data_IF_118738418451
#
_entry.id   IF_118738418451
#
_cell.length_a   1.000
_cell.length_b   1.000
_cell.length_c   1.000
_cell.angle_alpha   90.00
_cell.angle_beta   90.00
_cell.angle_gamma   90.00
#
_symmetry.space_group_name_H-M   'P 1'
#
loop_
_entity.id
_entity.type
_entity.pdbx_description
1 polymer ?
#
# COMPACT_ATOMS: atom_id res chain seq x y z
N UNK A 1 -8.45 -13.54 -26.99
CA UNK A 1 -8.18 -12.42 -26.52
C UNK A 1 -8.07 -12.55 -25.19
N UNK A 2 -6.54 -12.25 -24.58
CA UNK A 2 -6.85 -12.66 -23.19
C UNK A 2 -6.77 -11.06 -22.41
N UNK A 3 -8.63 -11.01 -21.76
CA UNK A 3 -8.83 -9.92 -21.40
C UNK A 3 -10.12 -10.56 -20.72
N UNK A 4 -10.35 -10.40 -19.63
CA UNK A 4 -11.46 -11.00 -18.36
C UNK A 4 -12.53 -9.76 -18.80
N UNK A 5 -13.21 -9.34 -19.75
CA UNK A 5 -13.90 -8.28 -19.31
C UNK A 5 -15.89 -9.35 -19.45
N UNK A 6 -16.04 -9.06 -18.24
CA UNK A 6 -17.27 -9.71 -17.86
C UNK A 6 -17.50 -9.14 -16.25
N UNK A 7 -19.19 -9.29 -15.93
CA UNK A 7 -19.81 -9.28 -14.31
C UNK A 7 -19.10 -9.41 -12.87
N UNK A 8 -17.75 -9.50 -13.10
CA UNK A 8 -16.68 -9.73 -12.04
C UNK A 8 -15.43 -9.45 -11.57
N UNK A 9 -15.06 -8.39 -13.00
CA UNK A 9 -13.79 -7.81 -13.06
C UNK A 9 -13.14 -7.27 -11.95
N UNK A 10 -11.95 -7.70 -11.34
CA UNK A 10 -11.36 -7.16 -9.88
C UNK A 10 -11.39 -5.63 -10.08
N UNK A 11 -11.60 -4.74 -9.68
CA UNK A 11 -11.71 -3.17 -9.89
C UNK A 11 -10.44 -2.91 -9.14
N UNK A 12 -9.21 -2.91 -10.32
CA UNK A 12 -7.39 -2.54 -10.51
C UNK A 12 -7.84 -1.52 -11.24
N UNK A 13 -7.99 -0.38 -10.14
CA UNK A 13 -7.89 1.23 -10.73
C UNK A 13 -6.85 1.86 -11.32
N UNK A 14 -5.50 1.09 -10.92
CA UNK A 14 -4.20 1.86 -11.38
C UNK A 14 -4.57 0.98 -12.60
N UNK A 15 -4.40 -0.35 -12.51
CA UNK A 15 -4.01 -1.00 -13.62
C UNK A 15 -5.14 -0.63 -14.87
N UNK A 16 -6.43 -0.31 -14.72
CA UNK A 16 -7.18 -0.11 -15.46
C UNK A 16 -7.07 1.26 -16.17
N UNK A 17 -6.52 2.23 -15.24
CA UNK A 17 -6.07 3.50 -15.93
C UNK A 17 -4.94 3.01 -17.01
N UNK A 18 -3.50 2.27 -16.62
CA UNK A 18 -2.87 2.24 -17.32
C UNK A 18 -2.96 1.34 -18.64
N UNK A 19 -3.94 0.33 -18.39
CA UNK A 19 -4.51 -0.30 -19.55
C UNK A 19 -5.37 0.81 -20.38
N UNK A 20 -5.88 1.98 -20.55
CA UNK A 20 -6.57 3.15 -21.24
C UNK A 20 -5.16 3.50 -21.85
N UNK A 21 -4.25 4.17 -21.03
CA UNK A 21 -3.68 4.80 -21.20
C UNK A 21 -2.83 4.33 -21.97
N UNK A 22 -2.13 2.45 -22.43
CA UNK A 22 -1.54 2.19 -23.13
C UNK A 22 -2.54 2.16 -24.61
N UNK A 23 -3.66 1.49 -24.41
CA UNK A 23 -4.72 1.63 -25.64
C UNK A 23 -5.08 2.90 -26.44
N UNK A 24 -4.66 4.10 -25.71
CA UNK A 24 -4.68 5.20 -26.31
C UNK A 24 -3.02 5.59 -26.81
N UNK A 25 -2.04 4.77 -26.41
CA UNK A 25 -1.14 4.68 -27.31
C UNK A 25 -0.75 3.86 -28.19
N UNK A 26 -1.52 2.77 -28.42
CA UNK A 26 -1.12 1.79 -29.56
C UNK A 26 -2.20 1.90 -30.63
N UNK A 27 -3.33 3.32 -30.66
CA UNK A 27 -4.17 3.31 -31.18
C UNK A 27 -5.26 3.24 -31.37
N UNK A 28 -6.23 1.91 -30.98
CA UNK A 28 -7.01 1.23 -30.45
C UNK A 28 -8.26 1.80 -29.51
N UNK A 29 -7.63 2.68 -29.08
CA UNK A 29 -8.86 3.44 -28.10
C UNK A 29 -9.15 4.94 -28.66
N UNK A 30 -10.19 6.27 -28.61
CA UNK A 30 -10.47 7.13 -28.10
C UNK A 30 -9.08 8.07 -27.92
N UNK A 31 -8.44 8.80 -28.18
CA UNK A 31 -7.34 9.51 -27.61
C UNK A 31 -7.78 10.73 -27.16
N UNK A 32 -7.82 10.99 -26.02
CA UNK A 32 -8.25 12.39 -25.45
C UNK A 32 -7.42 13.22 -25.33
N UNK A 33 -6.58 13.52 -26.60
CA UNK A 33 -5.32 14.80 -26.30
C UNK A 33 -5.20 16.20 -26.13
N UNK A 34 -6.52 16.73 -25.45
CA UNK A 34 -7.22 18.00 -24.61
C UNK A 34 -6.76 17.66 -23.82
N UNK A 35 -6.86 16.11 -23.00
CA UNK A 35 -7.28 15.61 -21.61
C UNK A 35 -5.70 15.66 -20.74
N UNK A 36 -4.96 15.14 -22.05
CA UNK A 36 -3.22 14.73 -22.15
C UNK A 36 -2.63 16.43 -22.07
N UNK A 37 -2.92 17.23 -22.95
CA UNK A 37 -2.64 18.71 -22.99
C UNK A 37 -2.80 19.52 -22.16
N UNK A 38 -3.91 19.37 -20.85
CA UNK A 38 -4.20 19.93 -19.62
C UNK A 38 -3.46 19.29 -18.53
N UNK A 39 -3.29 18.10 -18.76
CA UNK A 39 -2.54 17.40 -18.38
C UNK A 39 -0.73 17.98 -18.33
N UNK A 40 -0.21 17.82 -18.95
CA UNK A 40 1.18 18.87 -19.49
C UNK A 40 1.49 20.11 -18.78
N UNK A 41 -0.15 21.53 -19.24
CA UNK A 41 0.28 22.56 -18.60
C UNK A 41 0.15 22.71 -17.17
N UNK A 42 -1.14 21.45 -16.16
CA UNK A 42 -0.80 21.41 -15.23
C UNK A 42 0.15 20.83 -14.58
N UNK A 43 1.14 19.95 -14.99
CA UNK A 43 2.10 19.24 -14.75
C UNK A 43 3.42 20.55 -14.97
N UNK A 44 3.38 21.62 -16.01
CA UNK A 44 4.50 22.51 -15.62
C UNK A 44 4.26 23.00 -14.92
N UNK A 45 2.67 23.68 -14.76
CA UNK A 45 2.30 24.55 -13.47
C UNK A 45 2.92 24.23 -12.45
N UNK A 46 2.79 23.27 -11.72
CA UNK A 46 3.31 22.24 -10.33
C UNK A 46 4.42 22.73 -10.41
N UNK A 47 4.96 21.79 -11.31
CA UNK A 47 7.09 21.75 -11.44
C UNK A 47 7.36 23.13 -10.99
N UNK A 48 6.89 24.68 -11.55
CA UNK A 48 7.44 25.60 -11.85
C UNK A 48 7.16 26.65 -10.58
N UNK A 49 6.42 25.84 -9.38
CA UNK A 49 5.79 26.18 -8.04
C UNK A 49 6.86 25.51 -7.20
N UNK A 50 7.82 24.09 -7.94
CA UNK A 50 8.38 23.77 -7.07
C UNK A 50 7.91 22.37 -6.21
N UNK A 51 6.59 22.32 -6.75
CA UNK A 51 6.24 20.99 -6.10
C UNK A 51 6.18 19.51 -7.34
N UNK A 52 6.14 18.52 -6.38
CA UNK A 52 6.54 17.17 -8.22
C UNK A 52 5.11 17.25 -8.17
N UNK A 53 5.16 17.55 -10.18
CA UNK A 53 3.79 16.77 -10.43
C UNK A 53 3.09 15.55 -9.96
N UNK A 54 4.08 14.69 -10.49
CA UNK A 54 4.01 13.08 -9.63
C UNK A 54 3.33 12.97 -8.65
N UNK A 55 4.26 13.72 -7.44
CA UNK A 55 3.37 13.38 -6.22
C UNK A 55 2.47 13.99 -5.98
N UNK A 56 1.86 15.45 -7.00
CA UNK A 56 0.42 15.89 -6.66
C UNK A 56 -0.48 15.02 -7.79
N UNK A 57 -0.15 14.48 -8.99
CA UNK A 57 -1.00 13.42 -9.57
C UNK A 57 -1.46 12.13 -8.70
N UNK A 58 -0.57 11.90 -7.76
CA UNK A 58 -0.87 10.71 -6.83
C UNK A 58 -1.94 11.20 -5.94
N UNK A 59 -1.64 12.27 -5.54
CA UNK A 59 -2.22 12.63 -4.35
C UNK A 59 -3.92 12.60 -4.46
N UNK A 60 -3.73 13.22 -5.81
CA UNK A 60 -5.01 13.81 -6.66
C UNK A 60 -5.95 12.32 -6.72
N UNK A 61 -4.94 11.56 -7.21
CA UNK A 61 -6.00 10.21 -7.39
C UNK A 61 -6.21 9.05 -6.23
N UNK A 62 -5.53 8.91 -5.24
CA UNK A 62 -5.60 7.83 -4.16
C UNK A 62 -6.51 8.70 -3.28
N UNK A 63 -7.58 7.51 -3.01
CA UNK A 63 -8.95 8.06 -1.88
C UNK A 63 -8.15 8.59 -0.57
N UNK A 64 -8.92 9.53 -0.20
CA UNK A 64 -8.13 10.05 1.40
C UNK A 64 -8.28 8.95 2.57
N UNK A 65 -8.44 7.87 2.51
CA UNK A 65 -8.89 6.56 3.27
C UNK A 65 -7.45 6.20 3.08
N UNK A 66 -6.79 6.00 2.25
CA UNK A 66 -5.29 5.73 1.96
C UNK A 66 -4.32 6.46 2.34
N UNK A 67 -4.76 8.10 1.62
CA UNK A 67 -3.73 9.10 1.73
C UNK A 67 -3.21 9.56 3.41
N UNK A 68 -4.11 9.06 4.56
CA UNK A 68 -4.03 9.05 5.93
C UNK A 68 -2.63 8.56 6.26
N UNK A 69 -2.14 7.29 6.13
CA UNK A 69 -1.28 6.76 6.76
C UNK A 69 -0.01 7.04 6.12
N UNK A 70 -0.08 7.37 4.72
CA UNK A 70 0.97 7.90 4.04
C UNK A 70 1.51 8.81 4.26
N UNK A 71 0.54 9.85 5.11
CA UNK A 71 0.61 11.44 5.33
C UNK A 71 1.55 11.16 6.85
N UNK A 72 0.54 10.15 7.41
CA UNK A 72 1.64 9.97 8.94
C UNK A 72 2.74 9.42 8.48
N UNK A 73 3.47 8.41 7.94
CA UNK A 73 4.09 8.11 7.02
C UNK A 73 5.17 9.02 6.84
N UNK A 74 4.90 9.78 6.25
CA UNK A 74 6.03 10.87 6.16
C UNK A 74 6.17 11.74 6.62
N UNK A 75 5.19 12.47 7.83
CA UNK A 75 5.13 13.03 9.14
C UNK A 75 6.17 11.97 9.72
N UNK A 76 6.60 11.21 10.29
CA UNK A 76 7.17 10.43 11.27
C UNK A 76 8.70 10.87 10.40
N UNK A 77 8.42 10.11 9.05
CA UNK A 77 9.70 10.46 8.21
C UNK A 77 10.49 12.00 8.55
N UNK A 78 9.66 13.36 8.43
CA UNK A 78 10.28 14.13 8.71
C UNK A 78 10.86 14.71 10.30
N UNK A 79 10.05 13.91 11.12
CA UNK A 79 10.53 13.95 12.37
C UNK A 79 11.85 13.39 12.41
N UNK A 80 11.76 12.13 12.47
CA UNK A 80 13.34 11.63 12.01
C UNK A 80 14.10 12.21 11.38
N UNK A 81 13.83 12.91 10.51
CA UNK A 81 14.96 13.88 9.96
C UNK A 81 15.21 15.32 10.42
N UNK A 82 14.37 16.03 11.65
CA UNK A 82 14.45 17.15 12.21
C UNK A 82 15.35 16.58 13.65
N UNK A 83 15.38 15.03 14.11
CA UNK A 83 16.25 14.64 15.14
C UNK A 83 17.32 15.32 15.34
N UNK A 84 17.74 15.36 14.55
CA UNK A 84 19.93 15.42 14.42
C UNK A 84 20.10 16.53 13.21
N UNK A 85 21.08 17.80 13.77
CA UNK A 85 21.83 18.36 12.80
C UNK A 85 23.00 18.01 12.00
N UNK A 86 23.45 17.10 12.22
CA UNK A 86 24.30 16.24 11.35
C UNK A 86 23.96 15.87 10.54
N UNK A 87 24.66 15.92 9.21
CA UNK A 87 23.87 15.51 7.75
C UNK A 87 23.97 13.94 8.05
N UNK A 88 25.28 13.51 8.32
CA UNK A 88 25.84 11.78 8.03
C UNK A 88 24.93 11.25 9.29
N UNK A 89 24.47 11.36 10.18
CA UNK A 89 23.30 11.12 10.83
C UNK A 89 22.59 10.81 10.23
N UNK A 90 21.26 11.67 9.96
CA UNK A 90 20.21 11.96 9.28
C UNK A 90 20.34 11.33 7.80
N UNK A 91 21.60 10.92 7.56
CA UNK A 91 21.26 10.28 6.30
C UNK A 91 21.18 8.90 6.53
N UNK A 92 21.89 8.12 7.92
CA UNK A 92 21.87 6.92 8.27
C UNK A 92 20.74 6.42 8.90
N UNK A 93 20.19 6.91 9.57
CA UNK A 93 18.68 7.17 10.41
C UNK A 93 17.71 7.31 9.29
N UNK A 94 17.69 8.03 8.19
CA UNK A 94 16.74 7.79 6.85
C UNK A 94 16.63 6.60 6.12
N UNK A 95 18.00 5.88 5.92
CA UNK A 95 17.98 4.73 5.30
C UNK A 95 17.52 3.57 6.04
N UNK A 96 17.84 3.59 7.04
CA UNK A 96 17.08 2.31 8.20
C UNK A 96 15.77 2.75 8.19
N UNK A 97 15.08 4.15 8.47
CA UNK A 97 13.68 3.95 7.61
C UNK A 97 13.45 3.49 6.45
N UNK A 98 14.15 3.69 5.69
CA UNK A 98 13.63 3.14 4.12
C UNK A 98 13.74 1.67 4.08
N UNK A 99 14.71 1.08 4.60
CA UNK A 99 15.23 -0.27 4.98
C UNK A 99 13.82 -1.25 5.68
N UNK A 100 13.78 -0.43 6.68
CA UNK A 100 12.33 -1.40 7.64
C UNK A 100 10.80 -0.88 7.19
N UNK A 101 10.64 0.08 6.29
CA UNK A 101 9.48 0.05 5.57
C UNK A 101 9.32 -1.12 4.12
N UNK A 102 10.51 -0.78 3.49
CA UNK A 102 10.84 -1.90 2.00
C UNK A 102 10.65 -3.34 2.76
N UNK A 103 11.12 -3.95 4.13
CA UNK A 103 11.07 -4.92 4.81
C UNK A 103 9.46 -5.37 4.94
N UNK A 104 8.80 -4.10 5.53
CA UNK A 104 7.08 -4.81 6.51
C UNK A 104 6.49 -4.52 4.54
N UNK A 105 6.57 -4.35 3.70
CA UNK A 105 6.25 -3.96 2.64
C UNK A 105 6.61 -5.52 1.93
N UNK A 106 7.45 -5.80 1.80
CA UNK A 106 7.80 -7.35 1.06
C UNK A 106 6.78 -8.36 2.13
N UNK A 107 7.63 -8.29 3.32
CA UNK A 107 7.11 -9.37 4.37
C UNK A 107 5.31 -9.04 3.90
N UNK A 108 4.76 -8.22 4.11
CA UNK A 108 3.06 -7.88 3.83
C UNK A 108 2.83 -8.66 1.97
N UNK A 109 3.12 -8.61 1.17
CA UNK A 109 3.55 -9.03 -0.06
C UNK A 109 3.56 -10.53 0.04
N UNK A 110 4.66 -11.41 0.67
CA UNK A 110 4.78 -12.64 1.06
C UNK A 110 4.06 -13.10 1.44
N UNK A 111 3.26 -12.88 2.41
CA UNK A 111 2.13 -13.34 3.32
C UNK A 111 0.73 -13.19 2.60
N UNK A 112 0.90 -12.25 1.34
CA UNK A 112 -0.62 -12.04 0.30
C UNK A 112 -0.22 -13.44 -0.58
N UNK A 113 0.86 -13.86 -1.29
CA UNK A 113 0.94 -14.61 -2.10
C UNK A 113 0.79 -15.98 -1.26
N UNK A 114 1.06 -16.02 0.06
CA UNK A 114 1.05 -17.64 0.67
C UNK A 114 -0.61 -17.67 0.92
N UNK A 115 -1.08 -16.86 0.93
CA UNK A 115 -2.56 -16.83 1.45
C UNK A 115 -2.88 -17.16 -0.06
N UNK A 116 -2.86 -16.22 -0.88
CA UNK A 116 -3.94 -16.60 -2.33
C UNK A 116 -3.29 -18.39 -2.52
N UNK A 117 -2.60 -18.47 -2.17
CA UNK A 117 -1.42 -19.77 -2.77
C UNK A 117 -2.24 -20.64 -2.41
N UNK A 118 -2.51 -20.83 -0.83
CA UNK A 118 -3.32 -21.75 0.08
C UNK A 118 -4.75 -21.75 -0.34
N UNK A 119 -5.62 -20.55 -0.43
CA UNK A 119 -7.27 -20.63 -1.38
C UNK A 119 -7.24 -21.10 -2.69
N UNK A 120 -5.82 -21.23 -3.14
CA UNK A 120 -5.81 -21.51 -4.89
C UNK A 120 -5.68 -23.27 -4.85
N UNK A 121 -5.30 -23.53 -3.90
CA UNK A 121 -4.71 -24.87 -3.37
C UNK A 121 -6.03 -25.93 -2.60
N UNK A 122 -7.32 -24.77 -2.27
CA UNK A 122 -8.20 -25.30 -1.47
C UNK A 122 -9.22 -25.70 -2.51
N UNK A 123 -9.40 -24.46 -3.79
CA UNK A 123 -10.25 -24.49 -4.34
C UNK A 123 -9.70 -25.92 -5.81
N UNK A 124 -8.61 -26.11 -5.38
CA UNK A 124 -8.04 -27.51 -6.42
C UNK A 124 -8.53 -28.55 -5.67
N UNK A 125 -8.27 -29.10 -4.09
CA UNK A 125 -7.95 -29.87 -3.85
C UNK A 125 -9.77 -30.85 -3.43
N UNK A 126 -10.24 -29.65 -2.56
CA UNK A 126 -11.69 -29.91 -1.95
C UNK A 126 -12.66 -29.15 -2.88
N UNK A 127 -12.83 -28.44 -3.86
CA UNK A 127 -13.59 -28.22 -4.20
C UNK A 127 -14.45 -27.40 -3.96
N UNK A 128 -14.61 -26.92 -2.65
CA UNK A 128 -16.24 -26.36 -2.10
C UNK A 128 -16.01 -24.92 -2.10
N UNK A 129 -16.70 -24.49 -2.83
CA UNK A 129 -17.24 -23.19 -3.41
C UNK A 129 -17.82 -22.95 -2.29
N UNK A 130 -18.01 -21.86 -1.23
CA UNK A 130 -19.26 -21.47 -0.28
C UNK A 130 -19.39 -19.93 -0.34
N UNK A 131 -20.45 -19.23 -1.12
CA UNK A 131 -21.42 -18.66 -1.69
C UNK A 131 -21.62 -18.16 -0.43
N UNK A 132 -21.45 -16.93 -0.06
CA UNK A 132 -22.09 -16.01 1.36
C UNK A 132 -21.66 -14.54 1.52
N UNK A 133 -22.74 -13.81 0.44
CA UNK A 133 -22.59 -12.17 1.54
C UNK A 133 -22.22 -11.41 0.38
N UNK A 134 -21.66 -11.74 -0.81
CA UNK A 134 -21.67 -10.75 -1.80
C UNK A 134 -20.66 -9.76 -1.46
N UNK A 135 -19.15 -10.19 -0.70
CA UNK A 135 -17.90 -9.79 -1.09
C UNK A 135 -17.06 -11.17 -0.83
N UNK A 136 -16.39 -11.66 -2.34
CA UNK A 136 -15.72 -12.75 -2.54
C UNK A 136 -14.09 -12.85 -1.10
N UNK A 137 -14.61 -13.40 -0.18
CA UNK A 137 -13.85 -13.43 1.12
C UNK A 137 -13.58 -14.99 0.63
N UNK A 138 -12.39 -15.42 0.44
CA UNK A 138 -11.99 -16.52 0.06
C UNK A 138 -11.19 -16.87 1.60
N UNK A 139 -12.50 -17.29 2.69
CA UNK A 139 -11.73 -18.32 3.39
C UNK A 139 -11.78 -19.40 3.23
N UNK A 140 -10.20 -19.64 2.26
CA UNK A 140 -10.06 -21.59 2.40
C UNK A 140 -9.81 -21.76 4.01
N UNK A 141 -10.61 -23.10 3.54
CA UNK A 141 -11.15 -24.31 4.56
C UNK A 141 -9.81 -24.90 5.19
N UNK A 142 -8.45 -24.71 4.23
CA UNK A 142 -7.15 -25.35 5.20
C UNK A 142 -6.69 -24.08 5.88
N UNK A 143 -6.36 -22.82 6.10
CA UNK A 143 -6.04 -21.75 6.95
C UNK A 143 -7.03 -21.35 8.07
N UNK A 144 -8.15 -21.91 9.27
CA UNK A 144 -9.28 -21.49 9.56
C UNK A 144 -8.57 -21.27 11.54
N UNK A 145 -7.06 -21.76 11.25
CA UNK A 145 -6.36 -20.52 12.74
C UNK A 145 -5.62 -18.94 12.33
N UNK A 146 -5.77 -19.04 10.88
CA UNK A 146 -5.77 -17.15 10.20
C UNK A 146 -7.26 -16.68 10.18
N UNK A 147 -8.39 -17.23 9.97
CA UNK A 147 -9.40 -16.98 10.42
C UNK A 147 -10.20 -16.46 11.75
N UNK A 148 -9.48 -15.68 12.81
CA UNK A 148 -9.63 -15.64 13.88
C UNK A 148 -11.30 -14.66 14.03
N UNK A 149 -11.40 -13.98 12.60
CA UNK A 149 -12.94 -13.68 13.08
C UNK A 149 -13.62 -14.26 12.78
N UNK A 150 -13.98 -15.22 11.32
CA UNK A 150 -14.94 -16.06 10.87
C UNK A 150 -15.26 -17.00 12.00
N UNK A 151 -14.23 -17.26 12.79
CA UNK A 151 -14.30 -18.27 14.29
C UNK A 151 -14.95 -17.42 15.07
N UNK A 152 -14.86 -16.18 15.13
CA UNK A 152 -15.68 -15.48 16.61
C UNK A 152 -16.49 -15.19 16.11
N UNK A 153 -17.27 -15.00 15.09
CA UNK A 153 -18.50 -15.02 14.17
C UNK A 153 -19.76 -16.45 14.19
N UNK A 154 -18.68 -17.38 14.54
CA UNK A 154 -19.15 -18.71 14.41
C UNK A 154 -19.15 -19.05 15.63
N UNK A 155 -18.98 -18.26 16.63
CA UNK A 155 -19.16 -18.46 18.10
C UNK A 155 -20.13 -17.61 18.93
N UNK A 156 -20.97 -17.05 17.91
CA UNK A 156 -22.28 -15.91 18.15
C UNK A 156 -21.59 -14.39 18.65
N UNK A 157 -20.42 -14.27 18.42
CA UNK A 157 -20.14 -12.31 18.58
C UNK A 157 -20.81 -11.73 17.43
N UNK A 158 -21.19 -10.48 18.04
CA UNK A 158 -21.86 -9.42 17.13
C UNK A 158 -20.63 -9.04 16.02
N UNK A 159 -21.21 -9.17 15.24
CA UNK A 159 -20.04 -8.58 13.60
C UNK A 159 -20.07 -6.81 13.59
N UNK A 160 -20.66 -6.13 14.16
CA UNK A 160 -20.58 -4.80 14.24
C UNK A 160 -19.41 -4.43 15.85
N UNK A 161 -19.41 -5.64 16.62
CA UNK A 161 -18.56 -5.19 17.46
C UNK A 161 -17.15 -5.38 17.21
N UNK A 162 -16.63 -6.57 16.79
CA UNK A 162 -15.46 -7.21 16.09
C UNK A 162 -14.64 -6.14 15.07
N UNK A 163 -16.17 -5.60 13.88
CA UNK A 163 -15.50 -4.76 13.21
C UNK A 163 -14.86 -3.38 13.86
N UNK A 164 -15.55 -3.06 15.27
CA UNK A 164 -15.28 -1.66 15.96
C UNK A 164 -13.55 -1.87 16.22
N UNK A 165 -13.83 -3.25 17.27
CA UNK A 165 -12.38 -4.32 17.57
C UNK A 165 -11.72 -4.08 16.62
N UNK A 166 -11.67 -4.60 15.24
CA UNK A 166 -10.71 -4.78 14.28
C UNK A 166 -10.25 -3.07 14.03
N UNK A 167 -10.61 -2.20 13.87
CA UNK A 167 -10.43 -0.89 13.59
C UNK A 167 -9.85 0.17 14.75
N UNK A 168 -9.96 -0.50 15.90
CA UNK A 168 -8.85 0.29 17.10
C UNK A 168 -7.64 -1.00 17.38
N UNK A 169 -7.54 -1.79 16.71
CA UNK A 169 -6.77 -2.55 17.29
C UNK A 169 -5.90 -2.57 15.90
N UNK A 170 -6.44 -2.21 14.40
CA UNK A 170 -5.61 -1.59 13.41
C UNK A 170 -5.03 -0.28 13.89
N UNK A 171 -5.72 0.80 14.53
CA UNK A 171 -5.25 1.85 15.09
C UNK A 171 -4.16 1.84 15.90
N UNK A 172 -4.45 1.03 16.93
CA UNK A 172 -3.26 0.74 17.86
C UNK A 172 -1.87 0.15 17.31
N UNK A 173 -2.06 -0.70 16.43
CA UNK A 173 -1.01 -1.37 15.65
C UNK A 173 -0.34 -0.41 15.22
N UNK A 174 -0.68 0.43 14.20
CA UNK A 174 0.17 1.30 13.45
C UNK A 174 0.83 2.79 14.18
N UNK A 175 -0.08 2.85 15.05
CA UNK A 175 0.37 4.10 16.13
C UNK A 175 2.05 3.35 16.88
N UNK A 176 2.09 2.15 17.05
CA UNK A 176 2.91 1.27 17.73
C UNK A 176 4.13 0.88 16.19
N UNK A 177 3.57 1.05 15.84
CA UNK A 177 4.81 0.61 14.28
C UNK A 177 5.17 2.02 14.32
N UNK A 178 4.12 3.19 13.73
CA UNK A 178 4.95 4.16 13.98
C UNK A 178 6.16 4.75 14.71
N UNK A 179 5.63 4.44 16.26
CA UNK A 179 6.95 4.81 17.25
C UNK A 179 7.87 4.09 17.33
N UNK A 180 7.66 3.04 17.01
CA UNK A 180 8.47 2.23 16.59
C UNK A 180 9.80 1.87 15.96
N UNK A 181 8.87 2.78 14.58
CA UNK A 181 10.26 2.39 13.41
C UNK A 181 10.64 4.00 13.89
N UNK A 182 9.90 5.36 14.38
CA UNK A 182 10.33 6.29 14.88
C UNK A 182 11.99 5.84 15.81
N UNK A 183 11.34 5.14 16.95
CA UNK A 183 12.67 5.20 17.60
C UNK A 183 13.60 3.82 17.54
N UNK A 184 13.82 2.99 16.37
CA UNK A 184 14.44 2.36 16.03
C UNK A 184 15.45 3.40 14.92
N UNK A 185 14.56 4.06 14.21
CA UNK A 185 15.60 5.40 13.56
C UNK A 185 16.54 5.78 14.18
N UNK A 186 15.97 6.32 15.29
CA UNK A 186 17.22 6.99 16.14
C UNK A 186 18.17 6.18 16.55
N UNK A 187 18.27 4.60 17.12
CA UNK A 187 19.39 4.45 17.08
C UNK A 187 20.60 4.26 16.14
N UNK A 188 20.37 4.49 14.66
CA UNK A 188 20.72 4.41 13.59
C UNK A 188 22.24 5.22 14.13
N UNK A 189 23.66 4.33 14.18
CA UNK A 189 24.33 5.40 14.23
C UNK A 189 25.04 5.69 12.58
N UNK A 190 25.79 6.84 11.97
CA UNK A 190 26.74 6.79 10.75
C UNK A 190 27.79 5.55 10.61
N UNK A 191 27.85 5.05 9.47
CA UNK A 191 28.66 4.32 9.76
C UNK A 191 30.35 5.11 9.27
N UNK A 192 31.06 4.31 10.19
CA UNK A 192 32.39 5.00 10.05
C UNK A 192 33.08 4.51 9.30
N UNK A 193 32.89 3.71 7.93
CA UNK A 193 33.54 3.46 6.64
C UNK A 193 32.60 3.22 5.37
N UNK A 194 31.67 4.41 5.56
CA UNK A 194 30.97 4.41 4.05
C UNK A 194 32.36 5.63 3.25
N UNK A 195 32.61 4.92 2.09
CA UNK A 195 33.22 5.69 1.18
C UNK A 195 32.87 7.18 1.32
N UNK A 196 33.53 8.55 1.16
CA UNK A 196 33.14 9.44 1.12
C UNK A 196 32.93 9.75 -0.45
N UNK A 197 31.40 9.63 -0.88
CA UNK A 197 31.01 10.63 -1.88
C UNK A 197 30.90 11.84 -1.73
N UNK A 198 32.11 12.14 -2.04
CA UNK A 198 31.88 13.36 -2.96
C UNK A 198 31.33 13.73 -3.68
N UNK A 199 30.18 14.84 -3.46
CA UNK A 199 29.08 15.51 -3.81
C UNK A 199 29.63 16.95 -4.40
#
# INVERSE_FOLDING_TARGET
QPGYEGDGALPAPQANMMKSALESFLGTGQVPWLLYGVGVVVALTVELIGISALAFGLGMYLPMYINTPILIGAFVAWLVKRSTKNDATVKARSNKGILIASGLIAGGAIMEVLVNFTTALDELLLGAKKMVGGAEEMVGKIMPFLDCSGRMIDSGVDAEWLARLQNFLGLIMFVALCLFVFWDCLRAKPDANAPEIHM
#
